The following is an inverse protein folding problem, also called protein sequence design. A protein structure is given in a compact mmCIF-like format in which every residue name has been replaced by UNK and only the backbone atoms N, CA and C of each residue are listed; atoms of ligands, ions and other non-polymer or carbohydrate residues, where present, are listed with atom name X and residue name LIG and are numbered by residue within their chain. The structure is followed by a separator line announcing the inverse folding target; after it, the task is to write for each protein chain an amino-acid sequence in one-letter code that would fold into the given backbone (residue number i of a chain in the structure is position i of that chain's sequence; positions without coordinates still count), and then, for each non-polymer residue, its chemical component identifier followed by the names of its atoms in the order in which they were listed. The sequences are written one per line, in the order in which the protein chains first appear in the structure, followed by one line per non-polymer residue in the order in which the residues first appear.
data_IF_829070317907
#
_entry.id   IF_829070317907
#
_cell.length_a   1.000
_cell.length_b   1.000
_cell.length_c   1.000
_cell.angle_alpha   90.00
_cell.angle_beta   90.00
_cell.angle_gamma   90.00
#
_symmetry.space_group_name_H-M   'P 1'
#
loop_
_entity.id
_entity.type
_entity.pdbx_description
1 polymer ?
#
# COMPACT_ATOMS: atom_id res chain seq x y z
N UNK A 1 -39.59 -18.77 -2.48
CA UNK A 1 -38.93 -17.96 -1.66
C UNK A 1 -37.60 -17.49 -1.95
N UNK A 2 -37.25 -16.71 -2.52
CA UNK A 2 -36.42 -15.95 -2.92
C UNK A 2 -35.19 -15.19 -2.39
N UNK A 3 -33.59 -16.27 -1.90
CA UNK A 3 -33.02 -15.55 -1.01
C UNK A 3 -32.07 -14.14 -1.77
N UNK A 4 -32.72 -12.83 -1.42
CA UNK A 4 -31.93 -11.76 -1.70
C UNK A 4 -30.63 -11.45 -1.34
N UNK A 5 -29.72 -11.63 -2.07
CA UNK A 5 -28.35 -11.47 -1.85
C UNK A 5 -28.16 -9.61 -1.59
N UNK A 6 -27.96 -9.09 -0.87
CA UNK A 6 -27.71 -7.80 -0.23
C UNK A 6 -26.67 -7.65 -1.22
N UNK A 7 -26.61 -6.20 -1.94
CA UNK A 7 -25.08 -5.84 -2.07
C UNK A 7 -23.94 -5.45 -1.17
N UNK A 8 -23.24 -5.99 -0.81
CA UNK A 8 -22.36 -6.00 -0.14
C UNK A 8 -21.60 -5.25 -0.71
N UNK A 9 -21.42 -3.39 -0.15
CA UNK A 9 -20.79 -2.50 -0.49
C UNK A 9 -19.81 -2.86 0.43
N UNK A 10 -18.12 -3.09 -0.52
CA UNK A 10 -16.71 -2.73 0.08
C UNK A 10 -16.69 -1.61 0.39
N UNK A 11 -15.82 -1.61 1.85
CA UNK A 11 -15.48 -0.38 2.09
C UNK A 11 -14.95 0.85 1.45
N UNK A 12 -14.98 2.28 1.07
CA UNK A 12 -14.19 3.14 0.24
C UNK A 12 -12.82 2.66 0.67
N UNK A 13 -11.77 2.19 -0.49
CA UNK A 13 -10.78 2.78 -0.76
C UNK A 13 -9.92 4.26 -0.47
N UNK A 14 -9.20 4.37 0.54
CA UNK A 14 -8.29 5.62 0.71
C UNK A 14 -7.30 6.17 0.51
N UNK A 15 -6.47 4.54 -0.14
CA UNK A 15 -4.96 4.70 -0.60
C UNK A 15 -5.23 3.83 -1.79
N UNK A 16 -4.65 4.00 -2.71
CA UNK A 16 -4.15 2.71 -3.48
C UNK A 16 -2.75 3.56 -4.29
N UNK A 17 -2.17 2.19 -4.42
CA UNK A 17 -0.67 2.54 -4.74
C UNK A 17 -0.47 1.13 -5.96
N UNK A 18 -0.09 1.64 -7.13
CA UNK A 18 -0.47 0.56 -8.38
C UNK A 18 1.30 0.53 -8.90
N UNK A 19 1.62 -0.95 -9.45
CA UNK A 19 3.05 -0.93 -10.11
C UNK A 19 4.13 -0.17 -9.74
N UNK A 20 4.21 -0.02 -8.30
CA UNK A 20 5.11 0.78 -7.66
C UNK A 20 6.81 -0.32 -7.37
N UNK A 21 7.78 0.46 -8.16
CA UNK A 21 9.08 -0.05 -7.87
C UNK A 21 10.04 1.22 -7.38
N UNK A 22 10.81 1.01 -6.28
CA UNK A 22 11.60 2.27 -6.26
C UNK A 22 12.71 1.25 -5.78
N UNK A 23 14.06 2.11 -5.86
CA UNK A 23 15.29 1.81 -5.78
C UNK A 23 15.75 3.09 -5.00
N UNK A 24 16.59 3.19 -4.09
CA UNK A 24 17.38 3.96 -3.41
C UNK A 24 18.75 4.23 -4.25
N UNK A 25 19.12 5.89 -3.83
CA UNK A 25 20.06 6.50 -4.24
C UNK A 25 21.37 5.70 -4.05
N UNK A 26 22.31 5.14 -4.82
CA UNK A 26 23.33 4.19 -4.49
C UNK A 26 22.80 2.59 -4.02
N UNK A 27 21.79 2.12 -4.18
CA UNK A 27 21.38 0.43 -4.57
C UNK A 27 21.83 0.03 -5.88
N UNK A 28 22.16 -0.93 -5.51
CA UNK A 28 22.26 -1.72 -6.87
C UNK A 28 21.01 -2.73 -7.20
N UNK A 29 19.98 -2.87 -6.18
CA UNK A 29 18.50 -3.79 -6.49
C UNK A 29 17.76 -2.68 -5.94
N UNK A 30 16.48 -2.68 -6.56
CA UNK A 30 15.71 -2.74 -6.23
C UNK A 30 14.98 -2.39 -4.57
N UNK A 31 14.35 -1.50 -3.86
CA UNK A 31 13.82 -1.39 -2.47
C UNK A 31 12.79 -2.31 -2.44
N UNK A 32 11.51 -1.50 -3.86
CA UNK A 32 10.20 -1.63 -3.82
C UNK A 32 10.14 -2.98 -5.82
N UNK A 33 9.43 -3.49 -5.41
CA UNK A 33 9.42 -4.28 -7.31
C UNK A 33 7.85 -4.52 -7.29
N UNK A 34 7.12 -3.97 -8.18
CA UNK A 34 5.93 -4.19 -8.56
C UNK A 34 4.82 -4.27 -7.25
N UNK A 35 5.09 -3.28 -6.47
CA UNK A 35 3.94 -3.51 -5.46
C UNK A 35 2.79 -2.74 -5.84
N UNK A 36 1.58 -3.49 -5.83
CA UNK A 36 0.50 -3.45 -5.82
C UNK A 36 -0.39 -3.43 -4.20
N UNK A 37 -0.82 -2.38 -3.64
CA UNK A 37 -1.74 -1.85 -2.17
C UNK A 37 -2.43 -1.23 -2.31
N UNK A 38 -3.54 -1.52 -1.46
CA UNK A 38 -5.11 -1.04 -1.11
C UNK A 38 -5.08 -0.84 0.00
N UNK A 39 -5.66 0.60 0.54
CA UNK A 39 -6.23 0.38 2.09
C UNK A 39 -7.63 0.99 1.93
N UNK A 40 -8.21 0.30 2.56
CA UNK A 40 -9.72 0.54 2.83
C UNK A 40 -9.86 1.37 4.10
N UNK A 41 -11.03 2.15 4.12
CA UNK A 41 -11.18 3.33 5.51
C UNK A 41 -11.36 1.94 6.83
N UNK A 42 -10.64 2.49 7.74
CA UNK A 42 -10.45 1.46 8.55
C UNK A 42 -9.36 0.71 9.02
N UNK A 43 -8.95 0.47 7.71
CA UNK A 43 -7.52 -0.43 7.81
C UNK A 43 -6.90 0.45 8.39
N UNK A 44 -5.34 -0.36 9.41
CA UNK A 44 -4.29 0.02 9.64
C UNK A 44 -3.13 -1.28 9.07
N UNK A 45 -2.50 -0.67 8.18
CA UNK A 45 -1.45 -1.31 7.27
C UNK A 45 0.35 -0.94 7.88
N UNK A 46 1.27 -1.63 8.55
CA UNK A 46 2.71 -2.10 9.07
C UNK A 46 3.42 -2.30 7.74
N UNK A 47 3.75 -0.89 6.95
CA UNK A 47 4.87 -1.55 6.40
C UNK A 47 6.04 -1.69 6.86
N UNK A 48 6.77 -3.11 6.68
CA UNK A 48 7.95 -3.73 7.63
C UNK A 48 8.86 -3.76 6.04
N UNK A 49 10.54 -3.97 6.29
CA UNK A 49 11.53 -4.57 5.62
C UNK A 49 12.87 -4.11 6.28
N UNK A 50 13.85 -4.70 5.94
CA UNK A 50 15.02 -4.86 6.32
C UNK A 50 15.57 -3.34 6.54
N UNK A 51 16.37 -2.50 7.46
CA UNK A 51 16.56 -1.51 7.91
C UNK A 51 17.61 -0.76 6.48
N UNK A 52 17.17 0.33 6.34
CA UNK A 52 17.41 0.95 4.50
C UNK A 52 16.03 1.37 3.56
N UNK A 53 15.09 0.35 3.49
CA UNK A 53 13.83 0.76 2.53
C UNK A 53 13.16 1.64 3.09
N UNK A 54 13.54 3.01 3.72
CA UNK A 54 12.79 4.15 3.70
C UNK A 54 11.46 4.25 4.23
N UNK A 55 11.20 2.77 4.75
CA UNK A 55 9.93 3.47 5.66
C UNK A 55 9.39 4.58 6.48
N UNK A 56 10.80 5.65 6.52
CA UNK A 56 10.68 6.67 7.69
C UNK A 56 10.59 7.72 6.65
N UNK A 57 10.57 7.79 5.44
CA UNK A 57 10.56 8.99 4.45
C UNK A 57 9.53 9.58 3.99
N UNK A 58 8.36 8.96 3.93
CA UNK A 58 6.76 9.44 3.74
C UNK A 58 6.29 10.51 4.86
N UNK A 59 7.08 11.08 5.70
CA UNK A 59 6.64 12.06 6.89
C UNK A 59 7.42 13.16 6.65
N UNK A 60 7.78 13.59 5.97
CA UNK A 60 8.82 15.07 5.48
C UNK A 60 8.20 15.64 4.66
N UNK A 61 6.90 16.58 4.80
CA UNK A 61 6.63 18.03 4.65
C UNK A 61 7.62 19.20 3.87
N UNK A 62 7.87 19.31 3.17
CA UNK A 62 8.20 20.73 2.90
C UNK A 62 7.74 20.95 1.48
#
# INVERSE_FOLDING_TARGET
MGAQIGEFSLPPSIVEVRDVSYTYPNAEEPALRDVNLTVDEGEFILLTGPSGCGKTTDASTD
#
